data_IF_825184522817
#
_entry.id   IF_825184522817
#
_cell.length_a   1.000
_cell.length_b   1.000
_cell.length_c   1.000
_cell.angle_alpha   90.00
_cell.angle_beta   90.00
_cell.angle_gamma   90.00
#
_symmetry.space_group_name_H-M   'P 1'
#
loop_
_entity.id
_entity.type
_entity.pdbx_description
1 polymer ?
#
# COMPACT_ATOMS: atom_id res chain seq x y z
N UNK A 1 9.20 4.27 5.87
CA UNK A 1 8.63 2.98 5.81
C UNK A 1 9.24 2.24 6.71
N UNK A 2 9.06 2.01 8.15
CA UNK A 2 9.42 1.05 8.83
C UNK A 2 9.98 -0.45 8.37
N UNK A 3 8.63 -1.15 7.67
CA UNK A 3 9.08 -2.79 7.01
C UNK A 3 10.01 -2.45 5.72
N UNK A 4 10.11 -1.47 5.22
CA UNK A 4 11.28 -1.33 4.01
C UNK A 4 12.37 -1.35 4.32
N UNK A 5 12.87 -0.92 5.78
CA UNK A 5 14.15 -0.72 6.10
C UNK A 5 14.51 -2.42 6.55
N UNK A 6 14.00 -3.01 6.94
CA UNK A 6 14.05 -4.33 7.43
C UNK A 6 14.95 -5.37 6.27
N UNK A 7 14.63 -4.57 5.18
CA UNK A 7 15.29 -5.88 3.89
C UNK A 7 16.89 -4.87 3.39
N UNK A 8 17.22 -3.50 4.15
CA UNK A 8 18.46 -3.12 3.69
C UNK A 8 18.94 -3.64 3.39
N UNK A 9 20.13 -3.48 3.06
CA UNK A 9 21.78 -4.44 2.74
C UNK A 9 22.39 -4.04 4.31
N UNK A 10 23.20 -4.54 5.41
CA UNK A 10 23.67 -3.87 6.15
C UNK A 10 22.84 -3.84 7.23
N UNK A 11 21.63 -4.24 7.42
CA UNK A 11 20.87 -3.50 8.26
C UNK A 11 20.68 -5.24 9.54
N UNK A 12 20.54 -5.02 10.75
CA UNK A 12 20.07 -6.36 11.64
C UNK A 12 18.83 -6.46 11.68
N UNK A 13 18.24 -7.76 10.87
CA UNK A 13 16.86 -8.03 11.33
C UNK A 13 16.14 -8.13 12.62
N UNK A 14 15.85 -6.80 13.00
CA UNK A 14 15.32 -6.84 14.83
C UNK A 14 13.98 -6.49 14.38
N UNK A 15 13.17 -7.45 15.08
CA UNK A 15 11.54 -6.82 14.98
C UNK A 15 11.30 -6.48 16.39
N UNK A 16 10.79 -5.42 16.50
CA UNK A 16 10.24 -4.23 17.33
C UNK A 16 8.73 -4.26 17.61
N UNK A 17 8.54 -3.46 18.62
CA UNK A 17 6.98 -3.24 18.37
C UNK A 17 6.57 -1.82 17.28
N UNK A 18 7.73 -1.30 17.03
CA UNK A 18 7.20 -0.19 15.59
C UNK A 18 7.38 -1.22 14.04
N UNK A 19 8.08 -2.05 14.32
CA UNK A 19 7.39 -3.38 13.25
C UNK A 19 6.66 -3.91 12.87
N UNK A 20 6.44 -4.49 14.44
CA UNK A 20 4.99 -4.99 14.62
C UNK A 20 3.79 -4.22 14.34
N UNK A 21 3.52 -3.37 14.70
CA UNK A 21 2.24 -2.69 14.62
C UNK A 21 1.95 -1.87 13.16
N UNK A 22 2.87 -1.47 12.41
CA UNK A 22 2.93 -1.55 11.04
C UNK A 22 2.61 -2.29 10.12
N UNK A 23 3.13 -3.88 10.51
CA UNK A 23 2.88 -4.56 9.82
C UNK A 23 1.24 -5.28 10.36
N UNK A 24 0.73 -4.88 11.37
CA UNK A 24 -0.30 -4.97 11.85
C UNK A 24 -1.51 -4.39 11.24
N UNK A 25 -1.05 -3.03 10.96
CA UNK A 25 -1.66 -1.66 10.18
C UNK A 25 -1.86 -2.52 8.50
N UNK A 26 -1.06 -2.59 8.02
CA UNK A 26 -0.94 -2.90 7.01
C UNK A 26 -1.51 -4.40 6.27
N UNK A 27 -1.96 -5.22 7.28
CA UNK A 27 -2.57 -6.33 6.85
C UNK A 27 -4.29 -6.27 7.54
N UNK A 28 -4.33 -5.25 8.81
CA UNK A 28 -5.89 -4.25 8.41
C UNK A 28 -6.39 -3.68 7.25
N UNK A 29 -5.38 -2.74 6.23
CA UNK A 29 -5.80 -2.12 5.52
C UNK A 29 -5.81 -3.00 4.29
N UNK A 30 -5.67 -3.84 4.26
CA UNK A 30 -5.90 -4.89 2.96
C UNK A 30 -6.52 -5.89 3.15
N UNK A 31 -7.04 -6.47 4.27
CA UNK A 31 -7.95 -7.13 4.49
C UNK A 31 -9.54 -6.36 4.84
N UNK A 32 -8.81 -5.68 5.10
CA UNK A 32 -10.64 -4.20 5.01
C UNK A 32 -10.89 -3.45 3.99
N UNK A 33 -9.78 -3.64 2.66
CA UNK A 33 -10.22 -2.79 1.41
C UNK A 33 -11.34 -3.23 0.89
N UNK A 34 -12.51 -2.74 0.50
CA UNK A 34 -13.12 -3.04 -0.64
C UNK A 34 -12.97 -3.93 -1.92
N UNK A 35 -13.80 -4.67 -1.98
CA UNK A 35 -13.59 -6.04 -2.83
C UNK A 35 -13.53 -5.49 -4.31
N UNK A 36 -12.51 -5.46 -4.92
CA UNK A 36 -12.37 -5.00 -6.65
C UNK A 36 -13.24 -5.57 -6.82
N UNK A 37 -14.43 -4.45 -7.60
CA UNK A 37 -14.95 -5.16 -8.60
C UNK A 37 -13.72 -5.34 -10.31
N UNK A 38 -14.85 -6.90 -10.57
CA UNK A 38 -14.21 -6.79 -12.65
C UNK A 38 -14.24 -5.56 -13.60
N UNK A 39 -13.17 -5.25 -14.17
CA UNK A 39 -13.54 -4.25 -14.90
C UNK A 39 -14.01 -4.32 -16.15
N UNK A 40 -14.82 -2.87 -16.48
CA UNK A 40 -15.68 -3.23 -17.79
C UNK A 40 -14.44 -2.50 -18.71
N UNK A 41 -14.30 -3.03 -19.89
CA UNK A 41 -14.05 -2.40 -20.72
C UNK A 41 -14.72 -1.77 -21.67
N UNK A 42 -15.75 -1.77 -21.25
CA UNK A 42 -16.90 -0.73 -22.27
C UNK A 42 -16.72 0.44 -21.72
N UNK A 43 -16.07 0.96 -20.51
CA UNK A 43 -16.52 2.36 -19.67
C UNK A 43 -15.07 2.81 -19.40
N UNK A 44 -15.28 4.24 -19.92
CA UNK A 44 -13.84 4.84 -19.28
C UNK A 44 -13.27 4.72 -17.96
N UNK A 45 -11.50 4.45 -18.20
CA UNK A 45 -10.91 4.55 -16.81
C UNK A 45 -10.77 5.93 -16.00
N UNK A 46 -10.92 6.00 -15.37
CA UNK A 46 -10.20 7.63 -14.22
C UNK A 46 -8.80 6.78 -13.41
N UNK A 47 -7.82 7.77 -13.46
CA UNK A 47 -6.54 7.76 -12.56
C UNK A 47 -6.21 8.90 -12.47
N UNK A 48 -6.37 8.36 -10.40
CA UNK A 48 -6.33 9.46 -9.62
C UNK A 48 -4.78 9.36 -9.20
N UNK A 49 -3.93 10.10 -9.30
CA UNK A 49 -2.68 10.24 -8.41
C UNK A 49 -2.27 10.95 -7.38
N UNK A 50 -1.70 11.02 -6.45
CA UNK A 50 -1.30 11.88 -5.50
C UNK A 50 -0.07 11.69 -5.00
N UNK A 51 0.88 12.75 -4.36
CA UNK A 51 1.94 12.60 -4.45
C UNK A 51 2.23 13.29 -2.82
N UNK A 52 3.52 12.60 -2.48
CA UNK A 52 4.12 13.38 -1.30
C UNK A 52 5.48 13.41 -1.34
N UNK A 53 5.89 13.97 -0.27
CA UNK A 53 7.76 13.62 -0.25
C UNK A 53 8.76 12.35 -0.13
N UNK A 54 7.64 11.38 0.35
CA UNK A 54 7.96 9.83 0.60
C UNK A 54 7.76 8.85 -0.15
N UNK A 55 7.02 9.73 -1.24
CA UNK A 55 6.18 8.44 -2.23
C UNK A 55 5.04 8.88 -3.10
N UNK A 56 4.88 8.10 -4.12
CA UNK A 56 3.58 8.58 -5.28
C UNK A 56 2.57 7.22 -4.79
N UNK A 57 1.56 7.82 -5.11
CA UNK A 57 0.17 7.15 -4.67
C UNK A 57 -0.72 6.98 -6.01
N UNK A 58 -1.95 5.93 -6.74
CA UNK A 58 -2.14 6.06 -7.46
C UNK A 58 -3.74 4.93 -7.46
N UNK A 59 -4.79 5.54 -8.06
CA UNK A 59 -5.64 4.75 -8.08
C UNK A 59 -6.55 4.61 -9.27
N UNK A 60 -6.67 3.63 -10.01
CA UNK A 60 -7.43 3.14 -11.23
C UNK A 60 -9.00 3.06 -11.09
N UNK A 61 -9.63 3.97 -11.45
CA UNK A 61 -11.34 3.51 -11.23
C UNK A 61 -12.24 3.79 -12.19
N UNK A 62 -13.33 3.25 -12.16
CA UNK A 62 -14.25 3.00 -12.99
C UNK A 62 -15.86 3.30 -12.19
N UNK A 63 -17.00 3.82 -12.86
CA UNK A 63 -18.18 4.67 -12.72
C UNK A 63 -18.97 3.01 -12.59
#
# INVERSE_FOLDING_TARGET
MPLTQLTRKNQAFVWDKNYEDSFQELKWRLTTAPVLTLPDAKKPFVVYCDASKMGLGGVLMQK
#
